data_IF_050856695963
#
_entry.id   IF_050856695963
#
_cell.length_a   1.000
_cell.length_b   1.000
_cell.length_c   1.000
_cell.angle_alpha   90.00
_cell.angle_beta   90.00
_cell.angle_gamma   90.00
#
_symmetry.space_group_name_H-M   'P 1'
#
loop_
_entity.id
_entity.type
_entity.pdbx_description
1 polymer ?
#
# COMPACT_ATOMS: atom_id res chain seq x y z
N UNK A 1 -79.81 27.87 -1.23
CA UNK A 1 -78.87 27.46 -0.52
C UNK A 1 -77.67 27.74 -1.95
N UNK A 2 -76.43 28.13 -1.41
CA UNK A 2 -75.46 28.86 -2.27
C UNK A 2 -74.40 28.04 -2.69
N UNK A 3 -74.21 27.56 -3.18
CA UNK A 3 -72.26 26.33 -3.30
C UNK A 3 -71.38 27.28 -2.78
N UNK A 4 -70.52 26.87 -2.19
CA UNK A 4 -69.18 27.76 -1.94
C UNK A 4 -68.17 28.11 -3.24
N UNK A 5 -67.72 29.29 -3.11
CA UNK A 5 -66.86 29.59 -4.20
C UNK A 5 -65.02 29.44 -3.60
N UNK A 6 -64.87 28.41 -4.81
CA UNK A 6 -63.33 27.48 -4.99
C UNK A 6 -62.42 28.81 -4.42
N UNK A 7 -61.28 28.85 -2.99
CA UNK A 7 -60.39 29.63 -3.12
C UNK A 7 -59.32 29.36 -3.96
N UNK A 8 -58.59 29.96 -4.99
CA UNK A 8 -57.40 29.76 -6.07
C UNK A 8 -56.41 29.75 -5.14
N UNK A 9 -55.36 29.05 -4.23
CA UNK A 9 -54.86 29.14 -3.98
C UNK A 9 -53.55 30.27 -4.90
N UNK A 10 -53.02 31.55 -4.32
CA UNK A 10 -52.04 32.44 -4.46
C UNK A 10 -50.78 31.95 -5.02
N UNK A 11 -50.40 31.78 -6.23
CA UNK A 11 -49.23 31.73 -6.32
C UNK A 11 -47.92 32.70 -6.25
N UNK A 12 -47.46 32.76 -5.37
CA UNK A 12 -46.48 33.47 -5.07
C UNK A 12 -44.90 33.57 -6.09
N UNK A 13 -45.05 33.94 -7.01
CA UNK A 13 -44.07 33.85 -7.73
C UNK A 13 -42.53 34.60 -6.99
N UNK A 14 -41.46 33.59 -7.09
CA UNK A 14 -40.26 34.18 -7.07
C UNK A 14 -39.51 35.75 -7.71
N UNK A 15 -39.06 36.18 -6.12
CA UNK A 15 -38.33 37.19 -5.98
C UNK A 15 -37.35 37.86 -7.13
N UNK A 16 -37.06 38.97 -7.81
CA UNK A 16 -35.74 38.73 -8.62
C UNK A 16 -34.38 38.88 -7.39
N UNK A 17 -34.60 39.20 -6.26
CA UNK A 17 -33.67 39.08 -5.64
C UNK A 17 -33.41 37.60 -4.76
N UNK A 18 -34.12 37.08 -4.58
CA UNK A 18 -34.18 35.62 -4.09
C UNK A 18 -33.67 34.77 -5.24
N UNK A 19 -33.92 34.96 -6.52
CA UNK A 19 -32.66 34.58 -7.70
C UNK A 19 -31.51 35.08 -7.69
N UNK A 20 -30.39 36.49 -7.43
CA UNK A 20 -30.06 36.50 -7.25
C UNK A 20 -28.97 36.21 -6.18
N UNK A 21 -29.74 36.20 -4.67
CA UNK A 21 -29.22 35.48 -3.87
C UNK A 21 -28.73 33.79 -4.04
N UNK A 22 -29.34 33.63 -4.59
CA UNK A 22 -29.28 31.84 -5.28
C UNK A 22 -28.02 31.62 -5.71
N UNK A 23 -27.99 32.26 -7.20
CA UNK A 23 -26.98 32.63 -7.67
C UNK A 23 -25.71 32.73 -7.05
N UNK A 24 -25.73 33.91 -6.32
CA UNK A 24 -24.65 34.62 -5.35
C UNK A 24 -23.61 33.17 -4.31
N UNK A 25 -25.18 32.49 -3.68
CA UNK A 25 -24.50 31.06 -2.71
C UNK A 25 -23.66 29.96 -3.96
N UNK A 26 -24.50 30.17 -5.00
CA UNK A 26 -24.36 28.91 -5.96
C UNK A 26 -22.82 28.87 -5.99
N UNK A 27 -22.63 30.11 -6.48
CA UNK A 27 -20.92 30.78 -7.43
C UNK A 27 -20.05 30.48 -5.83
N UNK A 28 -20.16 31.16 -4.99
CA UNK A 28 -19.58 30.96 -4.11
C UNK A 28 -19.11 29.89 -3.21
N UNK A 29 -20.64 28.62 -3.66
CA UNK A 29 -19.99 27.16 -3.10
C UNK A 29 -19.47 26.24 -4.54
N UNK A 30 -19.18 27.10 -5.65
CA UNK A 30 -18.61 26.51 -6.03
C UNK A 30 -17.20 26.85 -5.95
N UNK A 31 -16.69 28.20 -6.00
CA UNK A 31 -15.43 28.96 -5.64
C UNK A 31 -14.70 27.89 -4.11
N UNK A 32 -15.64 27.46 -3.75
CA UNK A 32 -15.23 26.97 -2.68
C UNK A 32 -14.66 25.26 -2.71
N UNK A 33 -15.32 24.81 -3.37
CA UNK A 33 -15.67 23.36 -3.75
C UNK A 33 -14.05 23.02 -5.02
N UNK A 34 -14.15 23.93 -5.88
CA UNK A 34 -12.72 24.18 -6.85
C UNK A 34 -11.36 24.72 -5.96
N UNK A 35 -11.36 25.60 -4.93
CA UNK A 35 -10.32 25.69 -4.35
C UNK A 35 -10.33 24.09 -3.20
N UNK A 36 -10.99 23.50 -2.56
CA UNK A 36 -10.90 22.31 -2.15
C UNK A 36 -9.94 21.19 -3.04
N UNK A 37 -10.62 21.12 -4.40
CA UNK A 37 -9.99 20.70 -5.12
C UNK A 37 -8.40 20.22 -5.41
N UNK A 38 -8.74 21.86 -6.08
CA UNK A 38 -7.20 22.48 -6.18
C UNK A 38 -6.07 22.59 -5.05
N UNK A 39 -6.33 22.23 -3.83
CA UNK A 39 -5.47 21.97 -2.46
C UNK A 39 -5.28 19.99 -2.66
N UNK A 40 -6.67 19.19 -2.78
CA UNK A 40 -6.06 17.83 -2.65
C UNK A 40 -5.41 17.43 -3.82
N UNK A 41 -5.33 18.11 -4.99
CA UNK A 41 -4.48 17.70 -6.35
C UNK A 41 -2.93 18.64 -5.39
N UNK A 42 -2.77 19.62 -5.41
CA UNK A 42 -1.45 20.02 -5.15
C UNK A 42 -0.67 18.97 -3.73
N UNK A 43 -1.73 18.87 -2.74
CA UNK A 43 -1.65 17.81 -2.35
C UNK A 43 -0.95 16.22 -2.33
N UNK A 44 -1.61 15.96 -2.85
CA UNK A 44 -1.46 14.64 -4.69
C UNK A 44 0.26 14.76 -4.90
N UNK A 45 0.61 15.65 -5.97
CA UNK A 45 1.40 16.30 -6.36
C UNK A 45 2.76 16.32 -5.65
N UNK A 46 2.19 16.63 -3.91
CA UNK A 46 3.25 17.07 -2.94
C UNK A 46 4.05 15.60 -2.56
N UNK A 47 3.13 14.47 -2.71
CA UNK A 47 3.35 13.28 -2.15
C UNK A 47 3.36 12.46 -3.03
N UNK A 48 3.92 12.98 -4.51
CA UNK A 48 4.40 12.13 -5.47
C UNK A 48 5.86 12.11 -5.76
N UNK A 49 6.16 13.36 -5.71
CA UNK A 49 7.58 13.31 -5.46
C UNK A 49 8.43 13.33 -4.49
N UNK A 50 8.56 12.36 -3.60
CA UNK A 50 9.36 12.23 -2.31
C UNK A 50 10.91 12.84 -2.63
N UNK A 51 11.38 13.90 -1.68
CA UNK A 51 12.70 14.58 -1.72
C UNK A 51 13.45 12.81 -1.91
N UNK A 52 14.94 12.58 -2.54
CA UNK A 52 15.39 11.51 -3.00
C UNK A 52 15.96 10.70 -1.24
N UNK A 53 16.24 11.67 0.03
CA UNK A 53 16.65 11.00 1.50
C UNK A 53 14.94 10.69 1.76
N UNK A 54 13.83 11.22 1.26
CA UNK A 54 12.67 10.96 1.83
C UNK A 54 12.38 9.61 1.37
N UNK A 55 12.27 9.23 0.42
CA UNK A 55 12.05 7.83 -0.37
C UNK A 55 13.11 6.41 0.06
N UNK A 56 14.21 7.40 0.44
CA UNK A 56 15.24 5.64 1.35
C UNK A 56 14.64 5.52 2.97
N UNK A 57 14.36 7.16 3.75
CA UNK A 57 13.25 6.42 4.68
C UNK A 57 12.16 5.87 4.89
N UNK A 58 11.28 6.76 3.81
CA UNK A 58 10.32 5.47 3.44
C UNK A 58 9.46 4.61 3.19
N UNK A 59 11.02 3.98 2.34
CA UNK A 59 10.87 2.18 1.72
C UNK A 59 11.27 1.10 2.92
N UNK A 60 12.23 2.25 4.08
CA UNK A 60 12.78 1.59 4.95
C UNK A 60 11.85 1.52 6.03
N UNK A 61 10.88 2.43 6.10
CA UNK A 61 10.07 2.24 7.42
C UNK A 61 8.67 1.43 7.08
N UNK A 62 8.44 1.77 5.83
CA UNK A 62 7.47 0.66 5.02
C UNK A 62 7.76 -0.95 4.83
N UNK A 63 9.17 -1.30 5.08
CA UNK A 63 9.95 -2.27 4.53
C UNK A 63 9.64 -3.28 6.56
N UNK A 64 10.07 -2.49 7.53
CA UNK A 64 10.32 -2.20 8.98
C UNK A 64 9.00 -2.75 9.06
N UNK A 65 7.60 -1.86 9.07
CA UNK A 65 6.44 -2.22 9.54
C UNK A 65 5.87 -3.34 9.11
N UNK A 66 5.96 -3.94 7.39
CA UNK A 66 5.45 -5.39 7.13
C UNK A 66 6.14 -6.31 7.26
N UNK A 67 7.45 -6.17 7.75
CA UNK A 67 7.99 -7.50 7.81
C UNK A 67 7.98 -7.52 9.70
N UNK A 68 7.65 -6.79 10.34
CA UNK A 68 6.97 -6.80 12.05
C UNK A 68 5.78 -7.12 11.89
N UNK A 69 4.81 -7.25 11.16
CA UNK A 69 3.41 -7.86 10.92
C UNK A 69 3.50 -8.89 10.08
N UNK A 70 4.31 -9.76 9.59
CA UNK A 70 4.58 -10.78 8.81
C UNK A 70 3.62 -11.90 9.57
N UNK A 71 3.03 -13.03 9.13
CA UNK A 71 2.32 -13.89 9.38
C UNK A 71 2.57 -15.01 8.71
N UNK A 72 2.79 -16.47 9.45
CA UNK A 72 2.93 -17.32 8.45
C UNK A 72 1.57 -18.01 8.29
N UNK A 73 1.19 -17.99 6.88
CA UNK A 73 0.36 -18.20 6.01
C UNK A 73 0.55 -19.01 4.89
N UNK A 74 -0.14 -19.87 4.33
CA UNK A 74 0.57 -20.86 3.03
C UNK A 74 -0.47 -19.80 1.95
N UNK A 75 0.69 -19.95 0.75
CA UNK A 75 0.10 -18.96 -0.16
C UNK A 75 -0.12 -20.12 -1.21
N UNK A 76 -1.32 -19.69 -2.13
CA UNK A 76 -1.44 -20.74 -3.32
C UNK A 76 -1.93 -19.85 -4.32
N UNK A 77 -1.46 -20.58 -6.20
CA UNK A 77 -1.86 -19.85 -6.89
C UNK A 77 -2.16 -21.54 -7.76
N UNK A 78 -3.44 -20.69 -8.61
CA UNK A 78 -3.65 -22.20 -9.48
C UNK A 78 -4.28 -23.22 -8.95
N UNK A 79 -4.68 -23.43 -7.60
CA UNK A 79 -4.72 -24.57 -7.26
C UNK A 79 -3.04 -25.35 -5.99
N UNK A 80 -1.94 -24.72 -6.68
CA UNK A 80 -0.72 -25.18 -6.11
C UNK A 80 -0.28 -24.60 -4.93
N UNK A 81 0.38 -25.13 -4.20
CA UNK A 81 0.82 -24.23 -2.98
C UNK A 81 2.38 -23.76 -3.02
N UNK A 82 2.35 -22.41 -3.12
CA UNK A 82 3.57 -21.21 -3.89
C UNK A 82 4.86 -21.71 -2.77
N UNK A 83 4.32 -21.00 -1.69
CA UNK A 83 5.24 -21.73 -0.48
C UNK A 83 4.53 -21.57 0.95
N UNK A 84 5.03 -22.42 2.06
CA UNK A 84 4.55 -22.16 3.42
C UNK A 84 5.34 -21.70 4.67
N UNK A 85 6.50 -21.34 4.12
CA UNK A 85 6.91 -20.74 5.18
C UNK A 85 6.96 -19.27 5.16
N UNK A 86 7.03 -18.81 6.04
CA UNK A 86 6.89 -17.30 6.95
C UNK A 86 7.67 -16.21 5.28
N UNK A 87 9.07 -16.69 4.84
CA UNK A 87 10.05 -15.98 4.06
C UNK A 87 10.35 -17.04 2.86
N UNK A 88 9.69 -16.39 2.00
CA UNK A 88 9.57 -16.82 0.21
C UNK A 88 11.24 -16.22 -0.22
N UNK A 89 12.31 -17.07 -0.02
CA UNK A 89 13.60 -15.92 -0.42
C UNK A 89 13.99 -16.60 -2.20
N UNK A 90 14.33 -16.19 -2.72
CA UNK A 90 14.90 -16.30 -4.61
C UNK A 90 15.61 -15.50 -4.63
N UNK A 91 17.34 -15.99 -4.59
CA UNK A 91 18.41 -15.51 -4.51
C UNK A 91 18.84 -15.43 -6.04
N UNK A 92 18.32 -15.81 -6.82
CA UNK A 92 18.08 -16.39 -8.45
C UNK A 92 17.62 -14.51 -9.19
N UNK A 93 16.41 -14.09 -8.41
CA UNK A 93 15.78 -12.75 -8.42
C UNK A 93 15.67 -11.64 -7.88
N UNK A 94 17.05 -12.00 -6.70
CA UNK A 94 17.30 -10.98 -5.87
C UNK A 94 15.63 -10.19 -5.15
N UNK A 95 15.47 -11.93 -4.33
CA UNK A 95 13.23 -11.44 -4.52
C UNK A 95 13.03 -11.93 -3.32
N UNK A 96 12.46 -11.26 -2.10
CA UNK A 96 11.94 -11.62 -0.95
C UNK A 96 10.24 -11.79 -0.90
N UNK A 97 9.73 -12.91 -0.67
CA UNK A 97 8.49 -12.93 -0.46
C UNK A 97 7.76 -13.24 0.77
N UNK A 98 6.98 -12.51 1.62
CA UNK A 98 5.99 -13.12 2.69
C UNK A 98 4.23 -12.19 2.80
N UNK A 99 3.97 -13.22 3.94
CA UNK A 99 2.37 -12.41 3.75
C UNK A 99 2.47 -11.71 5.42
N UNK A 100 2.46 -10.59 5.22
CA UNK A 100 1.56 -9.61 6.57
C UNK A 100 0.78 -8.96 6.76
N UNK A 101 0.08 -8.54 8.07
CA UNK A 101 -1.17 -7.75 7.98
C UNK A 101 -1.32 -6.60 7.61
N UNK A 102 -2.36 -5.98 6.93
CA UNK A 102 -2.16 -4.72 6.15
C UNK A 102 -2.62 -3.50 7.45
N UNK A 103 -2.60 -2.19 6.87
CA UNK A 103 -3.68 -1.61 8.04
C UNK A 103 -4.59 -1.33 7.88
N UNK A 104 -5.40 -1.61 6.74
CA UNK A 104 -7.19 -1.41 6.07
C UNK A 104 -7.33 -2.65 5.89
N UNK A 105 -8.50 -3.14 6.02
CA UNK A 105 -9.56 -4.75 5.23
C UNK A 105 -9.72 -4.58 3.96
N UNK A 106 -9.71 -5.59 3.04
CA UNK A 106 -9.80 -5.25 1.57
C UNK A 106 -11.04 -5.95 1.73
N UNK A 107 -11.84 -6.45 1.05
CA UNK A 107 -13.02 -7.11 0.21
C UNK A 107 -12.42 -7.99 -0.79
N UNK A 108 -12.19 -9.51 -0.53
CA UNK A 108 -12.48 -10.48 -1.24
C UNK A 108 -13.34 -11.55 -1.23
N UNK A 109 -13.84 -11.39 -2.24
CA UNK A 109 -15.39 -11.88 -2.63
C UNK A 109 -16.35 -11.32 -1.43
N UNK A 110 -17.06 -12.40 -1.10
CA UNK A 110 -17.69 -12.35 0.13
C UNK A 110 -17.11 -12.09 1.47
N UNK A 111 -15.80 -11.60 1.86
CA UNK A 111 -14.91 -11.93 2.95
C UNK A 111 -14.42 -10.50 2.98
N UNK A 112 -13.54 -10.02 4.26
CA UNK A 112 -12.83 -9.04 4.42
C UNK A 112 -11.75 -9.70 4.60
N UNK A 113 -9.90 -9.27 4.42
CA UNK A 113 -9.15 -9.62 4.85
C UNK A 113 -7.81 -8.37 5.11
N UNK A 114 -7.43 -8.29 6.11
CA UNK A 114 -5.80 -7.55 6.49
C UNK A 114 -5.05 -8.45 5.79
N UNK A 115 -5.23 -9.31 5.42
CA UNK A 115 -3.94 -10.25 4.76
C UNK A 115 -3.42 -9.66 3.47
N UNK A 116 -1.92 -9.50 3.49
CA UNK A 116 -1.57 -8.65 2.10
C UNK A 116 -0.10 -9.96 1.99
N UNK A 117 0.00 -10.09 0.71
CA UNK A 117 1.62 -10.83 0.46
C UNK A 117 1.90 -9.64 -0.05
N UNK A 118 3.14 -9.61 0.53
CA UNK A 118 4.41 -8.53 0.17
C UNK A 118 5.74 -9.07 -0.77
N UNK A 119 5.70 -8.19 -1.86
CA UNK A 119 7.64 -8.79 -2.63
C UNK A 119 8.34 -7.82 -2.51
N UNK A 120 9.74 -7.61 -1.63
CA UNK A 120 10.60 -6.96 -1.86
C UNK A 120 11.59 -7.48 -3.61
N UNK A 121 11.77 -7.02 -4.49
CA UNK A 121 12.56 -7.11 -5.56
C UNK A 121 13.40 -6.02 -5.91
N UNK A 122 14.48 -6.29 -6.19
CA UNK A 122 15.68 -5.78 -6.90
C UNK A 122 15.67 -6.19 -8.29
N UNK A 123 15.36 -4.96 -9.22
CA UNK A 123 15.59 -5.09 -10.92
C UNK A 123 16.91 -4.35 -11.01
N UNK A 124 17.49 -5.57 -11.27
CA UNK A 124 19.36 -4.78 -12.20
C UNK A 124 19.36 -4.22 -13.07
N UNK A 125 18.39 -4.16 -14.17
CA UNK A 125 18.34 -3.43 -15.30
C UNK A 125 18.04 -2.02 -15.37
N UNK A 126 16.92 -2.03 -14.33
CA UNK A 126 16.36 -0.63 -14.06
C UNK A 126 16.88 -0.09 -13.19
N UNK A 127 17.94 -0.79 -12.05
CA UNK A 127 18.64 -0.28 -10.95
C UNK A 127 17.82 0.05 -9.80
N UNK A 128 16.49 -0.35 -9.70
CA UNK A 128 14.77 -0.27 -9.21
C UNK A 128 15.25 -1.09 -7.90
N UNK A 129 15.11 -1.16 -6.66
CA UNK A 129 14.17 -1.78 -5.78
C UNK A 129 12.65 -1.27 -5.50
N UNK A 130 12.15 -2.32 -5.55
CA UNK A 130 10.37 -2.10 -5.53
C UNK A 130 9.94 -3.05 -4.37
N UNK A 131 8.96 -2.41 -3.86
CA UNK A 131 8.36 -3.01 -2.76
C UNK A 131 6.66 -3.03 -3.06
N UNK A 132 6.06 -3.98 -3.72
CA UNK A 132 4.50 -4.55 -3.93
C UNK A 132 3.73 -5.33 -3.18
N UNK A 133 2.55 -5.43 -3.00
CA UNK A 133 1.96 -5.66 -2.32
C UNK A 133 0.58 -6.63 -3.14
N UNK A 134 -0.08 -7.10 -2.97
CA UNK A 134 -1.46 -8.29 -3.05
C UNK A 134 -2.11 -8.31 -2.13
N UNK A 135 -3.33 -8.37 -2.46
CA UNK A 135 -4.57 -8.49 -1.44
C UNK A 135 -4.88 -10.07 -1.80
N UNK A 136 -4.56 -10.85 -2.67
CA UNK A 136 -5.02 -12.03 -3.23
C UNK A 136 -3.76 -12.94 -2.76
N UNK A 137 -4.08 -14.20 -1.87
CA UNK A 137 -3.07 -14.88 -1.55
C UNK A 137 -3.32 -15.91 -2.22
N UNK A 138 -4.98 -16.48 -2.30
CA UNK A 138 -5.10 -17.68 -2.78
C UNK A 138 -5.54 -17.06 -4.80
N UNK A 139 -4.72 -17.01 -5.39
CA UNK A 139 -5.03 -15.95 -7.07
C UNK A 139 -5.61 -17.66 -7.94
N UNK A 140 -6.20 -17.61 -8.46
CA UNK A 140 -6.74 -18.96 -9.76
C UNK A 140 -5.51 -18.59 -10.80
N UNK A 141 -4.92 -17.12 -10.90
CA UNK A 141 -3.92 -17.17 -11.79
C UNK A 141 -2.78 -16.43 -11.09
N UNK A 142 -2.00 -15.72 -11.72
CA UNK A 142 -1.04 -14.38 -11.48
C UNK A 142 -1.90 -13.63 -10.62
N UNK A 143 -1.25 -12.88 -9.17
CA UNK A 143 -1.69 -11.73 -8.34
C UNK A 143 -1.36 -11.05 -8.99
N UNK A 144 -2.35 -9.94 -8.72
CA UNK A 144 -2.30 -8.46 -9.39
C UNK A 144 -1.71 -7.95 -8.09
N UNK A 145 -0.17 -7.34 -8.93
CA UNK A 145 0.57 -6.69 -7.87
C UNK A 145 0.62 -5.06 -7.98
N UNK A 146 -0.07 -4.66 -7.13
CA UNK A 146 0.32 -2.85 -6.42
C UNK A 146 1.63 -2.66 -6.25
N UNK A 147 2.04 -1.52 -6.45
CA UNK A 147 3.48 -0.70 -6.16
C UNK A 147 3.37 -0.02 -5.60
N UNK A 148 3.52 -0.30 -3.86
CA UNK A 148 3.81 0.18 -2.51
C UNK A 148 4.92 1.38 -2.46
N UNK A 149 5.99 1.04 -2.94
CA UNK A 149 7.26 1.93 -2.94
C UNK A 149 8.08 1.50 -3.88
N UNK A 150 8.80 2.54 -4.22
CA UNK A 150 9.88 2.52 -5.37
C UNK A 150 11.66 3.23 -5.07
N UNK A 151 12.31 2.74 -4.93
CA UNK A 151 13.42 3.17 -4.95
C UNK A 151 14.63 2.99 -6.12
N UNK A 152 14.87 4.50 -6.81
CA UNK A 152 15.60 3.98 -8.15
C UNK A 152 17.38 4.57 -7.51
N UNK A 153 18.28 3.85 -8.70
CA UNK A 153 19.55 3.82 -8.36
C UNK A 153 20.18 3.09 -7.26
N UNK A 154 19.38 1.75 -7.09
CA UNK A 154 19.91 0.42 -6.81
C UNK A 154 20.95 -0.16 -6.97
N UNK A 155 22.01 0.07 -6.62
CA UNK A 155 23.23 -0.69 -7.32
C UNK A 155 23.89 -1.89 -6.69
N UNK A 156 23.04 -2.41 -5.79
CA UNK A 156 23.24 -3.87 -5.15
C UNK A 156 22.22 -4.26 -4.01
N UNK A 157 21.64 -5.21 -3.52
CA UNK A 157 21.00 -5.91 -2.71
C UNK A 157 21.26 -6.98 -2.49
N UNK A 158 21.12 -7.41 -0.68
CA UNK A 158 21.78 -8.15 0.05
C UNK A 158 20.72 -8.97 1.16
N UNK A 159 20.57 -9.80 1.18
CA UNK A 159 19.94 -10.33 2.31
C UNK A 159 20.39 -11.26 3.44
N UNK A 160 19.98 -10.96 4.82
CA UNK A 160 20.64 -12.03 5.62
C UNK A 160 19.65 -12.27 6.66
N UNK A 161 19.62 -13.47 7.05
CA UNK A 161 18.31 -14.16 8.35
C UNK A 161 19.46 -14.54 9.38
N UNK A 162 18.53 -13.75 10.39
CA UNK A 162 19.05 -14.27 11.74
C UNK A 162 18.71 -15.48 12.40
N UNK A 163 19.23 -16.79 12.26
CA UNK A 163 18.67 -17.89 12.70
C UNK A 163 19.32 -18.82 13.77
N UNK A 164 19.26 -19.18 15.11
CA UNK A 164 20.18 -19.53 16.35
C UNK A 164 21.23 -18.93 16.29
N UNK A 165 21.06 -17.44 16.94
CA UNK A 165 22.71 -16.87 17.14
C UNK A 165 23.27 -16.28 15.94
N UNK A 166 23.06 -16.88 14.66
CA UNK A 166 23.94 -16.29 13.38
C UNK A 166 22.93 -16.21 12.60
N UNK A 167 23.68 -15.27 11.03
CA UNK A 167 23.62 -14.38 10.66
C UNK A 167 23.83 -15.60 9.26
N UNK A 168 22.63 -15.93 8.07
CA UNK A 168 22.89 -16.67 7.42
C UNK A 168 22.09 -16.15 5.66
N UNK A 169 22.88 -16.42 4.68
CA UNK A 169 22.27 -16.10 3.40
C UNK A 169 21.47 -16.29 2.84
N UNK A 170 20.69 -17.25 3.54
CA UNK A 170 19.58 -17.57 2.76
C UNK A 170 18.46 -18.20 3.99
N UNK A 171 17.25 -18.32 4.10
CA UNK A 171 16.31 -18.81 5.35
C UNK A 171 16.87 -20.09 5.35
N UNK A 172 16.62 -20.78 6.22
CA UNK A 172 16.77 -22.72 6.23
C UNK A 172 15.73 -23.20 5.87
N UNK A 173 14.96 -24.15 5.28
CA UNK A 173 14.34 -25.30 4.63
C UNK A 173 13.19 -24.99 5.63
N UNK A 174 13.33 -25.07 6.67
CA UNK A 174 12.33 -25.81 7.41
C UNK A 174 12.68 -24.81 8.70
N UNK A 175 13.04 -23.26 8.78
CA UNK A 175 13.18 -22.62 9.87
C UNK A 175 12.65 -21.76 9.62
N UNK A 176 12.06 -20.79 10.76
CA UNK A 176 11.89 -19.49 11.01
C UNK A 176 12.99 -18.80 11.44
N UNK A 177 13.03 -17.42 10.77
CA UNK A 177 14.26 -16.81 11.27
C UNK A 177 13.92 -15.73 12.08
N UNK A 178 14.46 -15.12 13.37
CA UNK A 178 14.21 -14.19 14.04
C UNK A 178 14.38 -12.77 13.65
N UNK A 179 15.21 -12.72 12.49
CA UNK A 179 15.29 -11.52 11.92
C UNK A 179 15.70 -11.30 10.78
N UNK A 180 15.93 -10.24 9.99
CA UNK A 180 16.19 -10.22 8.22
C UNK A 180 16.81 -8.85 8.74
N UNK A 181 17.89 -8.52 7.43
CA UNK A 181 18.55 -8.21 7.74
C UNK A 181 19.03 -7.98 6.45
N UNK A 182 18.46 -6.33 5.84
CA UNK A 182 18.59 -5.77 4.15
C UNK A 182 19.56 -5.08 4.07
N UNK A 183 20.28 -5.34 2.75
CA UNK A 183 21.06 -4.12 2.69
C UNK A 183 21.20 -3.82 1.39
N UNK A 184 21.44 -2.57 0.97
CA UNK A 184 21.41 -1.76 -0.47
C UNK A 184 22.25 -1.03 -0.36
N UNK A 185 23.17 -0.67 -1.78
CA UNK A 185 23.61 0.41 -2.33
C UNK A 185 23.65 0.93 -2.73
N UNK A 186 23.10 2.28 -2.65
CA UNK A 186 22.62 3.46 -3.73
C UNK A 186 23.56 4.95 -3.68
N UNK A 187 23.80 5.63 -4.71
CA UNK A 187 24.56 6.60 -4.58
C UNK A 187 26.02 6.07 -4.10
N UNK A 188 26.64 5.12 -4.11
CA UNK A 188 27.75 4.75 -3.75
C UNK A 188 27.70 4.36 -1.86
N UNK A 189 26.55 4.84 -1.26
CA UNK A 189 26.02 4.76 -0.25
C UNK A 189 26.06 3.41 0.44
N UNK A 190 26.15 2.88 1.54
CA UNK A 190 25.48 1.57 1.68
C UNK A 190 23.99 1.48 3.02
N UNK A 191 23.17 1.06 2.73
CA UNK A 191 22.46 0.84 3.39
C UNK A 191 21.82 -0.18 4.26
N UNK A 192 21.65 0.32 5.59
CA UNK A 192 21.38 -1.87 6.23
C UNK A 192 20.01 -1.24 7.12
N UNK A 193 18.98 -2.16 6.65
CA UNK A 193 18.04 -2.21 7.68
C UNK A 193 17.95 -3.51 8.26
N UNK A 194 17.81 -3.69 9.52
CA UNK A 194 17.66 -4.60 10.31
C UNK A 194 16.57 -4.95 11.14
N UNK A 195 15.80 -5.65 10.89
CA UNK A 195 14.42 -5.99 11.26
C UNK A 195 13.90 -6.99 12.16
N UNK A 196 13.55 -7.17 13.66
CA UNK A 196 12.83 -8.60 14.33
C UNK A 196 11.84 -8.96 13.80
N UNK A 197 11.76 -10.30 13.27
CA UNK A 197 10.43 -10.85 13.04
C UNK A 197 9.93 -11.06 13.98
N UNK A 198 8.56 -11.01 14.42
CA UNK A 198 7.82 -11.60 15.39
C UNK A 198 7.35 -12.93 15.50
N UNK A 199 7.47 -13.62 17.01
CA UNK A 199 7.58 -15.07 17.00
C UNK A 199 6.32 -16.14 16.60
N UNK A 200 6.49 -16.36 15.41
CA UNK A 200 6.02 -17.66 14.79
C UNK A 200 5.68 -18.52 15.77
N UNK A 201 4.53 -18.77 16.18
CA UNK A 201 4.06 -20.00 16.37
C UNK A 201 3.99 -21.28 15.81
N UNK A 202 4.95 -21.86 15.83
CA UNK A 202 4.34 -23.57 15.39
C UNK A 202 3.33 -24.18 14.86
#
# INVERSE_FOLDING_TARGET
>A
MRPPTPTTPRQRGFTLLEVMIAIALTALIGIGVAALVEQLVSARERFAEPAPLDAEIDISRLLSRRLEALVQRPVHAGGRQLFNLPLAYRADLARLEWVSLGAVSLPVGDFYTRLRRQRLQWDRDSATLTLDSSGLLDAAGEPEWQRVAALEGVNSLTFAFFVAGRWLAAPPPNGIAQGVRVQWQRHGRPVTLTVVLPELLP
#
